data_IF_083636280007
#
_entry.id   IF_083636280007
#
_cell.length_a   1.000
_cell.length_b   1.000
_cell.length_c   1.000
_cell.angle_alpha   90.00
_cell.angle_beta   90.00
_cell.angle_gamma   90.00
#
_symmetry.space_group_name_H-M   'P 1'
#
loop_
_entity.id
_entity.type
_entity.pdbx_description
1 polymer ?
#
# COMPACT_ATOMS: atom_id res chain seq x y z
N UNK A 1 7.13 10.70 -28.38
CA UNK A 1 8.00 10.88 -28.26
C UNK A 1 8.65 10.76 -26.93
N UNK A 2 9.16 12.45 -26.40
CA UNK A 2 9.93 12.56 -25.17
C UNK A 2 8.43 11.91 -24.38
N UNK A 3 7.29 12.01 -24.09
CA UNK A 3 6.50 11.65 -23.32
C UNK A 3 6.50 10.06 -23.06
N UNK A 4 6.88 9.75 -24.06
CA UNK A 4 6.86 8.34 -23.63
C UNK A 4 8.30 7.61 -22.87
N UNK A 5 9.32 8.18 -23.37
CA UNK A 5 10.26 7.87 -22.72
C UNK A 5 10.80 8.65 -21.33
N UNK A 6 9.60 9.57 -21.08
CA UNK A 6 9.27 9.85 -19.33
C UNK A 6 8.70 8.78 -19.09
N UNK A 7 7.76 8.50 -19.26
CA UNK A 7 6.85 7.34 -18.75
C UNK A 7 7.89 6.23 -18.46
N UNK A 8 8.37 5.72 -19.19
CA UNK A 8 9.03 4.70 -18.51
C UNK A 8 10.28 5.13 -17.89
N UNK A 9 10.85 5.88 -17.83
CA UNK A 9 11.92 6.19 -16.46
C UNK A 9 10.89 6.48 -15.73
N UNK A 10 9.89 6.93 -15.65
CA UNK A 10 9.13 7.20 -14.31
C UNK A 10 8.17 6.25 -14.08
N UNK A 11 8.37 5.12 -14.14
CA UNK A 11 7.23 3.92 -13.52
C UNK A 11 6.74 4.20 -12.15
N UNK A 12 7.72 5.05 -11.05
CA UNK A 12 7.45 5.83 -10.19
C UNK A 12 7.63 7.08 -10.04
N UNK A 13 6.46 7.38 -10.07
CA UNK A 13 6.49 8.72 -10.41
C UNK A 13 6.75 9.57 -9.24
N UNK A 14 6.35 8.52 -8.15
CA UNK A 14 6.36 9.34 -6.52
C UNK A 14 7.29 8.35 -5.38
N UNK A 15 8.13 9.29 -4.71
CA UNK A 15 8.68 8.18 -4.07
C UNK A 15 8.02 7.20 -2.98
N UNK A 16 8.93 6.48 -2.87
CA UNK A 16 7.88 5.65 -2.05
C UNK A 16 8.91 5.07 -0.84
N UNK A 17 8.03 5.36 0.02
CA UNK A 17 8.66 4.96 1.81
C UNK A 17 8.40 3.94 2.72
N UNK A 18 9.40 2.91 2.93
CA UNK A 18 9.32 1.86 3.59
C UNK A 18 8.16 1.71 4.70
N UNK A 19 7.10 1.09 4.71
CA UNK A 19 6.08 0.58 5.68
C UNK A 19 6.97 -0.02 7.14
N UNK A 20 6.34 0.78 8.32
CA UNK A 20 6.77 -0.04 9.55
C UNK A 20 5.52 -0.52 10.07
N UNK A 21 5.77 -1.89 10.73
CA UNK A 21 5.18 -2.66 11.42
C UNK A 21 4.17 -2.01 11.60
N UNK A 22 3.68 -1.35 12.03
CA UNK A 22 2.11 -0.88 12.31
C UNK A 22 0.92 -0.12 11.16
N UNK A 23 2.20 -0.42 10.02
CA UNK A 23 0.97 -0.34 8.85
C UNK A 23 0.59 -0.69 8.50
N UNK A 24 -0.86 -0.96 8.40
CA UNK A 24 -1.60 -2.16 7.54
C UNK A 24 -2.48 -1.19 6.27
N UNK A 25 -3.14 -1.97 5.94
CA UNK A 25 -3.92 -1.77 4.73
C UNK A 25 -5.03 -2.99 4.21
N UNK A 26 -6.56 -2.77 4.41
CA UNK A 26 -7.39 -3.67 4.18
C UNK A 26 -7.64 -3.77 2.50
N UNK A 27 -8.07 -4.63 2.34
CA UNK A 27 -8.95 -4.71 0.77
C UNK A 27 -10.74 -4.96 1.05
N UNK A 28 -11.19 -3.95 0.67
CA UNK A 28 -12.44 -4.07 0.39
C UNK A 28 -13.37 -3.77 -0.79
N UNK A 29 -14.32 -4.36 -1.06
CA UNK A 29 -15.38 -4.73 -1.94
C UNK A 29 -17.01 -4.74 -1.80
N UNK A 30 -17.12 -3.49 -1.98
CA UNK A 30 -18.97 -3.06 -1.83
C UNK A 30 -19.08 -3.05 0.00
N UNK A 31 -18.50 -2.41 0.76
CA UNK A 31 -18.08 -2.82 2.12
C UNK A 31 -17.83 -3.81 2.76
N UNK A 32 -17.44 -4.89 1.91
CA UNK A 32 -17.28 -6.30 2.52
C UNK A 32 -15.57 -6.59 2.47
N UNK A 33 -14.80 -6.85 3.71
CA UNK A 33 -13.28 -6.71 3.60
C UNK A 33 -12.88 -8.25 2.95
N UNK A 34 -12.14 -8.35 2.19
CA UNK A 34 -11.32 -9.04 1.39
C UNK A 34 -10.25 -9.70 1.75
N UNK A 35 -9.57 -8.71 2.00
CA UNK A 35 -8.51 -9.03 2.92
C UNK A 35 -7.36 -8.16 3.45
N UNK A 36 -6.41 -8.54 4.51
CA UNK A 36 -5.89 -7.27 5.26
C UNK A 36 -4.31 -7.89 5.77
N UNK A 37 -3.61 -6.63 5.04
CA UNK A 37 -2.30 -6.99 4.97
C UNK A 37 -1.40 -5.90 5.96
N UNK A 38 -0.06 -6.12 5.71
CA UNK A 38 0.87 -5.00 6.28
C UNK A 38 1.44 -4.72 4.57
N UNK A 39 1.43 -3.28 4.81
CA UNK A 39 2.01 -2.47 4.17
C UNK A 39 3.85 -2.54 4.06
N UNK A 40 4.28 -3.08 3.11
CA UNK A 40 5.78 -2.91 2.28
C UNK A 40 6.25 -1.23 2.03
N UNK A 41 5.10 -0.93 1.53
CA UNK A 41 5.92 0.22 1.06
C UNK A 41 4.95 0.77 0.42
N UNK A 42 4.73 2.49 0.80
CA UNK A 42 3.55 3.52 0.66
C UNK A 42 3.76 4.81 -0.08
N UNK A 43 3.53 5.34 -0.97
CA UNK A 43 3.81 6.72 -1.42
C UNK A 43 1.99 7.25 -1.76
N UNK A 44 2.42 9.12 -1.96
CA UNK A 44 1.11 9.25 -2.51
C UNK A 44 0.57 9.12 -3.55
N UNK A 45 1.12 7.98 -4.44
CA UNK A 45 0.27 7.38 -5.55
C UNK A 45 -0.22 6.24 -5.43
N UNK A 46 0.32 5.24 -4.40
CA UNK A 46 0.06 3.88 -4.36
C UNK A 46 0.46 3.32 -3.03
N UNK A 47 0.52 2.04 -2.97
CA UNK A 47 1.15 0.93 -1.75
C UNK A 47 1.50 -0.33 -2.73
N UNK A 48 2.26 -1.16 -1.45
CA UNK A 48 2.32 -2.32 -2.00
C UNK A 48 2.12 -3.07 -0.51
N UNK A 49 1.41 -4.18 -0.38
CA UNK A 49 0.68 -4.60 0.73
C UNK A 49 0.82 -5.81 0.48
N UNK A 50 1.69 -6.90 1.86
CA UNK A 50 1.15 -8.35 1.27
C UNK A 50 0.35 -8.82 2.23
N UNK A 51 -0.21 -9.82 1.94
CA UNK A 51 -1.30 -10.46 2.76
C UNK A 51 -1.73 -11.67 2.13
N UNK A 52 -2.23 -12.18 3.65
CA UNK A 52 -2.48 -14.05 3.50
C UNK A 52 -3.84 -13.58 3.06
N UNK A 53 -3.87 -15.20 1.98
CA UNK A 53 -5.26 -15.18 1.32
C UNK A 53 -4.80 -17.11 1.27
N UNK A 54 -6.43 -17.47 1.34
CA UNK A 54 -6.77 -19.15 1.16
C UNK A 54 -7.33 -19.51 -0.35
N UNK A 55 -8.20 -18.57 -0.66
CA UNK A 55 -8.02 -18.77 -2.20
C UNK A 55 -8.98 -17.87 -2.91
N UNK A 56 -9.14 -17.02 -2.53
CA UNK A 56 -9.23 -15.31 -3.05
C UNK A 56 -8.14 -14.24 -3.08
N UNK A 57 -7.69 -13.93 -3.89
CA UNK A 57 -6.96 -12.12 -4.03
C UNK A 57 -7.77 -11.60 -4.01
N UNK A 58 -7.10 -10.53 -4.29
CA UNK A 58 -7.57 -8.69 -4.45
C UNK A 58 -8.77 -8.57 -5.12
N UNK A 59 -8.51 -9.33 -6.33
CA UNK A 59 -8.84 -8.55 -7.95
C UNK A 59 -10.61 -8.29 -7.35
N UNK A 60 -11.18 -7.36 -8.21
CA UNK A 60 -12.44 -6.79 -7.78
C UNK A 60 -12.15 -5.54 -6.15
N UNK A 61 -11.16 -5.73 -6.02
CA UNK A 61 -10.95 -4.77 -4.44
C UNK A 61 -11.22 -3.41 -5.37
N UNK A 62 -12.00 -2.45 -5.09
CA UNK A 62 -12.26 -0.77 -5.74
C UNK A 62 -11.96 0.30 -4.35
N UNK A 63 -11.76 -0.20 -3.48
CA UNK A 63 -11.57 0.53 -1.94
C UNK A 63 -10.70 0.01 -1.25
N UNK A 64 -9.92 0.55 -0.45
CA UNK A 64 -9.04 0.09 0.49
C UNK A 64 -9.22 1.27 1.80
N UNK A 65 -8.78 0.27 2.79
CA UNK A 65 -8.41 1.36 4.10
C UNK A 65 -7.26 1.62 4.54
N UNK A 66 -6.73 2.28 5.00
CA UNK A 66 -5.10 2.79 5.29
C UNK A 66 -5.62 3.30 6.81
N UNK A 67 -4.20 2.09 7.82
CA UNK A 67 -4.63 2.67 8.79
C UNK A 67 -3.19 2.08 9.69
N UNK A 68 -2.78 2.82 10.75
CA UNK A 68 -1.39 2.58 10.99
C UNK A 68 -1.92 2.80 12.74
N UNK A 69 -1.25 2.22 13.66
CA UNK A 69 -1.46 2.37 15.09
C UNK A 69 -0.10 2.26 16.30
N UNK A 70 0.52 3.24 16.58
CA UNK A 70 1.62 3.25 17.56
C UNK A 70 1.13 3.91 18.66
N UNK A 71 2.21 4.75 18.72
CA UNK A 71 1.12 6.29 19.95
C UNK A 71 -0.08 7.06 19.53
N UNK A 72 0.01 6.93 17.74
CA UNK A 72 -1.19 7.34 17.32
C UNK A 72 -2.07 6.73 16.90
N UNK A 73 -2.94 6.89 16.21
CA UNK A 73 -3.83 6.02 16.15
C UNK A 73 -4.16 7.07 14.39
N UNK A 74 -4.12 6.69 13.00
CA UNK A 74 -4.40 7.33 11.99
C UNK A 74 -5.17 6.68 10.91
N UNK A 75 -6.12 7.04 10.08
CA UNK A 75 -7.18 5.64 9.29
C UNK A 75 -7.92 6.60 8.37
N UNK A 76 -7.49 5.96 7.13
CA UNK A 76 -7.72 6.99 5.90
C UNK A 76 -8.67 5.60 5.27
N UNK A 77 -10.34 5.96 4.93
CA UNK A 77 -11.66 5.01 4.88
C UNK A 77 -11.36 5.78 3.43
N UNK A 78 -12.37 4.45 2.89
CA UNK A 78 -12.95 4.64 1.75
C UNK A 78 -12.17 5.31 0.40
N UNK A 79 -10.51 4.91 0.29
CA UNK A 79 -9.78 4.94 -0.45
C UNK A 79 -10.19 4.48 -2.06
N UNK A 80 -10.28 5.15 -3.14
CA UNK A 80 -10.62 4.54 -4.02
C UNK A 80 -8.97 3.93 -4.54
N UNK A 81 -9.02 2.92 -5.58
CA UNK A 81 -7.77 2.31 -5.94
C UNK A 81 -8.28 1.49 -7.12
N UNK A 82 -7.23 0.68 -7.80
CA UNK A 82 -6.89 0.13 -8.63
C UNK A 82 -6.03 -1.13 -8.55
N UNK A 83 -6.05 -2.36 -8.54
CA UNK A 83 -5.06 -3.24 -8.31
C UNK A 83 -3.87 -3.13 -9.32
N UNK A 84 -2.85 -2.82 -9.15
CA UNK A 84 -2.18 -3.01 -10.22
C UNK A 84 -1.94 -4.53 -10.57
N UNK A 85 -1.10 -5.30 -9.59
CA UNK A 85 -0.48 -6.30 -9.88
C UNK A 85 -1.09 -7.19 -8.19
N UNK A 86 -1.33 -8.60 -8.32
CA UNK A 86 -1.55 -9.28 -7.36
C UNK A 86 -0.74 -10.78 -7.57
N UNK A 87 0.19 -11.21 -6.79
CA UNK A 87 1.15 -12.72 -6.57
C UNK A 87 1.21 -12.79 -5.68
N UNK A 88 1.47 -14.58 -6.04
CA UNK A 88 2.05 -15.21 -4.64
C UNK A 88 2.99 -14.57 -4.52
N UNK A 89 3.93 -14.79 -3.51
CA UNK A 89 5.32 -14.82 -2.89
C UNK A 89 5.72 -16.26 -3.03
N UNK A 90 7.33 -16.48 -3.60
CA UNK A 90 7.80 -17.51 -3.57
C UNK A 90 7.76 -17.70 -2.14
N UNK A 91 7.70 -19.33 -2.08
CA UNK A 91 8.06 -20.32 -0.57
C UNK A 91 7.05 -19.25 0.27
N UNK A 92 6.12 -18.79 0.09
CA UNK A 92 5.15 -18.33 1.00
C UNK A 92 3.98 -18.83 1.52
N UNK A 93 3.65 -20.14 1.22
CA UNK A 93 2.52 -21.32 1.30
C UNK A 93 2.78 -22.14 2.31
N UNK A 94 1.64 -22.16 3.07
CA UNK A 94 1.99 -22.82 4.26
C UNK A 94 0.46 -23.74 4.21
N UNK A 95 0.47 -25.07 3.81
CA UNK A 95 -0.85 -25.78 3.62
C UNK A 95 -1.85 -25.06 1.99
N UNK A 96 -2.70 -24.59 2.49
CA UNK A 96 -3.69 -24.18 2.00
C UNK A 96 -3.40 -22.06 1.89
N UNK A 97 -2.49 -22.04 2.64
CA UNK A 97 -2.29 -20.31 3.14
C UNK A 97 -1.03 -19.99 2.31
N UNK A 98 -1.97 -19.05 1.47
CA UNK A 98 -1.09 -18.16 0.72
C UNK A 98 -0.40 -17.04 1.10
N UNK A 99 0.54 -16.38 0.65
CA UNK A 99 0.97 -14.98 1.16
C UNK A 99 1.31 -14.31 -0.15
N UNK A 100 0.58 -13.28 -0.71
CA UNK A 100 0.64 -12.57 -1.75
C UNK A 100 0.75 -11.31 -1.67
N UNK A 101 1.68 -10.75 -2.66
CA UNK A 101 2.08 -9.29 -2.81
C UNK A 101 1.18 -8.83 -3.57
N UNK A 102 0.47 -7.71 -3.44
CA UNK A 102 -0.26 -6.80 -3.99
C UNK A 102 0.12 -5.58 -4.38
N UNK A 103 0.30 -4.65 -5.08
CA UNK A 103 0.16 -3.14 -5.78
C UNK A 103 -0.64 -2.77 -6.21
N UNK A 104 -0.79 -1.13 -5.46
CA UNK A 104 -2.26 -0.55 -5.80
C UNK A 104 -1.79 0.78 -5.54
N UNK A 105 -2.61 1.65 -6.80
CA UNK A 105 -2.75 2.60 -7.21
C UNK A 105 -3.79 3.26 -7.01
N UNK A 106 -3.33 4.48 -6.52
CA UNK A 106 -4.75 5.57 -5.67
C UNK A 106 -5.40 6.19 -7.02
N UNK A 107 -6.63 5.87 -6.43
CA UNK A 107 -7.49 7.24 -7.41
C UNK A 107 -8.38 7.80 -6.65
N UNK A 108 -8.41 9.30 -7.83
CA UNK A 108 -9.41 10.08 -7.39
C UNK A 108 -8.95 10.52 -5.92
N UNK A 109 -7.75 10.78 -5.17
CA UNK A 109 -7.93 11.22 -3.77
C UNK A 109 -8.39 12.83 -3.53
N UNK A 110 -9.18 12.73 -2.71
CA UNK A 110 -9.88 13.48 -2.18
C UNK A 110 -8.64 14.66 -1.48
N UNK A 111 -9.02 16.21 -1.59
CA UNK A 111 -7.78 16.93 -0.52
C UNK A 111 -7.55 16.61 0.70
N UNK A 112 -8.55 15.97 1.84
CA UNK A 112 -8.91 15.37 2.89
C UNK A 112 -7.69 14.45 3.14
N UNK A 113 -7.94 13.45 2.16
CA UNK A 113 -7.24 11.99 1.93
C UNK A 113 -6.26 12.14 1.51
N UNK A 114 -5.58 13.28 0.59
CA UNK A 114 -4.27 13.28 0.22
C UNK A 114 -3.63 14.39 1.59
N UNK A 115 -4.22 14.86 2.13
CA UNK A 115 -3.70 15.14 3.17
C UNK A 115 -3.40 14.04 4.76
N UNK A 116 -4.25 13.23 4.93
CA UNK A 116 -4.13 12.35 5.94
C UNK A 116 -3.20 11.54 5.47
N UNK A 117 -3.07 10.88 3.96
CA UNK A 117 -2.01 10.28 3.75
C UNK A 117 -0.71 10.50 3.73
N UNK A 118 -0.78 12.14 3.92
CA UNK A 118 0.65 12.57 3.73
C UNK A 118 1.18 12.50 5.54
N UNK A 119 0.58 12.69 6.25
CA UNK A 119 0.39 12.99 7.89
C UNK A 119 0.35 11.03 7.97
N UNK A 120 0.37 9.90 7.25
CA UNK A 120 0.38 9.05 7.56
C UNK A 120 1.95 8.38 7.16
N UNK A 121 1.89 8.87 6.10
CA UNK A 121 3.27 8.76 5.29
C UNK A 121 4.64 8.93 6.74
N UNK A 122 4.63 10.16 7.12
CA UNK A 122 5.33 10.87 7.99
C UNK A 122 5.44 9.70 9.28
N UNK A 123 3.92 9.53 9.68
CA UNK A 123 4.39 8.49 10.51
C UNK A 123 4.36 7.22 11.18
N UNK A 124 4.12 6.42 9.68
CA UNK A 124 4.27 5.08 9.68
C UNK A 124 4.67 4.59 8.61
N UNK A 125 6.22 5.38 7.89
CA UNK A 125 7.23 4.77 7.31
C UNK A 125 8.56 5.17 7.58
N UNK A 126 9.53 4.41 7.40
CA UNK A 126 11.22 5.26 7.41
C UNK A 126 10.88 6.21 6.42
N UNK A 127 11.89 7.15 6.59
CA UNK A 127 12.45 7.93 5.38
C UNK A 127 13.11 7.91 5.01
N UNK A 128 13.77 8.21 3.85
CA UNK A 128 14.85 7.67 3.39
C UNK A 128 16.19 7.92 4.69
N UNK A 129 16.15 9.04 4.97
CA UNK A 129 17.47 9.42 5.64
C UNK A 129 17.53 8.11 7.11
N UNK A 130 16.27 8.34 7.48
CA UNK A 130 16.46 6.95 8.59
C UNK A 130 16.67 5.54 8.19
N UNK A 131 16.47 5.77 6.76
CA UNK A 131 16.76 3.91 6.54
C UNK A 131 17.96 3.75 6.01
N UNK A 132 18.32 4.98 5.34
CA UNK A 132 19.46 4.90 4.48
C UNK A 132 20.43 5.58 5.16
N UNK A 133 20.44 5.88 6.39
CA UNK A 133 21.40 6.30 7.55
C UNK A 133 21.39 6.13 8.82
N UNK A 134 21.05 4.78 9.08
CA UNK A 134 21.07 4.25 10.45
C UNK A 134 22.38 4.99 11.27
N UNK A 135 23.30 5.35 10.94
CA UNK A 135 23.68 5.94 12.42
C UNK A 135 23.25 7.22 12.41
N UNK A 136 23.13 7.55 11.59
CA UNK A 136 22.06 9.39 11.79
C UNK A 136 21.05 9.18 12.88
#
# INVERSE_FOLDING_TARGET
MERSAQMFVEKRKFKRFKGKEAAFSAFMRSNELMGLGQIQDISIGGLCVQYVSTKEDAKGCSEIKIFGKNDRFIHLDRVQCRIVYDKEVPAGAWGQIITRRCGVEFENLSVKHLSMLQDFIDHFTFNETQSGNPKA
#
